data_IF_502316323997
#
_entry.id   IF_502316323997
#
_cell.length_a   1.000
_cell.length_b   1.000
_cell.length_c   1.000
_cell.angle_alpha   90.00
_cell.angle_beta   90.00
_cell.angle_gamma   90.00
#
_symmetry.space_group_name_H-M   'P 1'
#
loop_
_entity.id
_entity.type
_entity.pdbx_description
1 polymer ?
#
# COMPACT_ATOMS: atom_id res chain seq x y z
N UNK A 1 9.59 8.27 25.84
CA UNK A 1 8.83 9.22 25.05
C UNK A 1 8.86 9.51 23.44
N UNK A 2 7.71 8.80 22.96
CA UNK A 2 7.83 8.67 21.16
C UNK A 2 7.77 10.36 20.73
N UNK A 3 8.61 10.48 19.54
CA UNK A 3 8.59 11.71 18.76
C UNK A 3 7.04 11.67 18.08
N UNK A 4 6.92 13.38 18.46
CA UNK A 4 5.85 13.29 17.60
C UNK A 4 5.27 13.01 16.17
N UNK A 5 6.65 13.12 15.37
CA UNK A 5 6.96 11.91 13.78
C UNK A 5 6.59 10.74 13.75
N UNK A 6 7.17 9.74 14.80
CA UNK A 6 7.65 9.11 15.15
C UNK A 6 5.67 8.48 15.08
N UNK A 7 5.10 9.16 16.21
CA UNK A 7 3.68 8.56 16.50
C UNK A 7 2.88 8.82 15.16
N UNK A 8 2.93 9.89 14.57
CA UNK A 8 1.67 9.86 13.40
C UNK A 8 1.84 8.79 12.28
N UNK A 9 3.49 8.45 12.19
CA UNK A 9 3.90 7.41 11.60
C UNK A 9 3.27 6.29 11.81
N UNK A 10 3.38 5.72 13.35
CA UNK A 10 2.47 4.63 13.84
C UNK A 10 1.27 4.22 13.84
N UNK A 11 0.46 5.84 13.99
CA UNK A 11 -1.23 5.80 13.87
C UNK A 11 -1.16 5.54 11.89
N UNK A 12 -0.79 6.18 11.54
CA UNK A 12 -0.89 5.86 9.76
C UNK A 12 -0.74 4.40 9.04
N UNK A 13 0.40 3.79 9.92
CA UNK A 13 0.30 2.60 9.44
C UNK A 13 -0.59 1.51 10.51
N UNK A 14 -0.91 1.50 11.58
CA UNK A 14 -2.25 1.21 12.24
C UNK A 14 -3.22 1.15 11.20
N UNK A 15 -3.55 2.60 11.32
CA UNK A 15 -4.77 2.64 10.28
C UNK A 15 -5.36 2.09 8.86
N UNK A 16 -3.83 2.00 8.32
CA UNK A 16 -3.42 1.59 7.09
C UNK A 16 -4.07 -0.09 7.37
N UNK A 17 -3.43 -0.62 8.50
CA UNK A 17 -3.14 -1.83 8.30
C UNK A 17 -4.63 -2.51 8.77
N UNK A 18 -5.17 -1.69 9.95
CA UNK A 18 -6.54 -2.09 9.81
C UNK A 18 -7.78 -2.36 9.18
N UNK A 19 -7.36 -1.37 8.05
CA UNK A 19 -8.23 -0.98 6.78
C UNK A 19 -8.33 -2.43 6.36
N UNK A 20 -6.66 -2.71 5.80
CA UNK A 20 -6.45 -3.62 4.74
C UNK A 20 -7.01 -5.01 5.63
N UNK A 21 -6.57 -5.36 6.72
CA UNK A 21 -7.25 -6.84 7.44
C UNK A 21 -8.73 -6.12 7.93
N UNK A 22 -9.56 -5.43 7.77
CA UNK A 22 -10.33 -5.31 8.43
C UNK A 22 -11.19 -5.67 6.94
N UNK A 23 -10.77 -5.13 5.86
CA UNK A 23 -11.38 -5.74 4.29
C UNK A 23 -11.70 -7.29 4.13
N UNK A 24 -10.69 -7.88 4.63
CA UNK A 24 -10.71 -9.21 4.74
C UNK A 24 -12.02 -10.19 5.61
N UNK A 25 -11.83 -9.50 6.57
CA UNK A 25 -12.74 -10.01 7.35
C UNK A 25 -13.81 -9.35 7.07
N UNK A 26 -14.10 -8.70 6.58
CA UNK A 26 -15.46 -8.01 6.36
C UNK A 26 -16.03 -8.34 5.27
N UNK A 27 -15.56 -8.43 4.05
CA UNK A 27 -15.77 -9.28 2.78
C UNK A 27 -16.23 -10.56 3.29
N UNK A 28 -15.27 -10.96 4.17
CA UNK A 28 -15.51 -12.92 3.99
C UNK A 28 -16.42 -13.63 4.95
N UNK A 29 -16.59 -12.76 6.29
CA UNK A 29 -17.39 -12.81 6.94
C UNK A 29 -18.76 -12.29 7.21
N UNK A 30 -18.74 -11.19 7.09
CA UNK A 30 -19.81 -10.34 6.55
C UNK A 30 -20.42 -10.17 5.60
N UNK A 31 -20.00 -10.32 3.85
CA UNK A 31 -20.37 -10.19 2.56
C UNK A 31 -20.81 -8.61 2.78
N UNK A 32 -19.83 -7.70 3.13
CA UNK A 32 -19.59 -6.72 3.13
C UNK A 32 -18.86 -5.67 2.35
N UNK A 33 -19.19 -5.08 0.78
CA UNK A 33 -17.98 -4.58 0.14
C UNK A 33 -17.69 -3.02 0.72
N UNK A 34 -16.26 -2.59 0.14
CA UNK A 34 -15.82 -1.55 0.61
C UNK A 34 -16.86 -0.37 -0.81
N UNK A 35 -16.75 0.51 -0.05
CA UNK A 35 -17.63 1.32 -1.17
C UNK A 35 -16.90 2.77 -0.93
N UNK A 36 -16.78 3.61 -2.25
CA UNK A 36 -16.35 5.05 -2.11
C UNK A 36 -17.38 5.96 -2.03
N UNK A 37 -17.12 7.12 -1.81
CA UNK A 37 -18.28 8.30 -1.48
C UNK A 37 -19.66 7.94 -2.45
N UNK A 38 -19.47 8.01 -3.70
CA UNK A 38 -20.80 7.64 -4.63
C UNK A 38 -21.40 6.57 -4.27
N UNK A 39 -20.74 5.16 -3.16
CA UNK A 39 -21.20 4.09 -3.66
C UNK A 39 -20.78 2.79 -4.63
N UNK A 40 -19.63 3.22 -5.44
CA UNK A 40 -19.18 2.56 -6.54
C UNK A 40 -18.15 1.00 -5.28
N UNK A 41 -18.46 -0.06 -5.86
CA UNK A 41 -17.13 -0.71 -5.25
C UNK A 41 -15.89 -0.45 -5.64
N UNK A 42 -15.10 -0.06 -4.51
CA UNK A 42 -13.54 -0.38 -4.55
C UNK A 42 -12.38 -0.74 -4.29
N UNK A 43 -13.07 -1.96 -3.38
CA UNK A 43 -12.29 -3.51 -2.84
C UNK A 43 -11.56 -3.68 -4.01
N UNK A 44 -11.51 -4.24 -5.11
CA UNK A 44 -11.27 -5.04 -6.01
C UNK A 44 -10.00 -3.58 -6.29
N UNK A 45 -10.32 -2.48 -6.46
CA UNK A 45 -9.33 -1.83 -6.86
C UNK A 45 -7.95 -1.93 -5.43
N UNK A 46 -8.51 -1.28 -4.07
CA UNK A 46 -7.57 -1.92 -2.96
C UNK A 46 -6.90 -3.34 -2.87
N UNK A 47 -7.28 -4.14 -3.18
CA UNK A 47 -6.70 -5.62 -3.12
C UNK A 47 -5.79 -5.51 -4.41
N UNK A 48 -6.37 -5.25 -5.67
CA UNK A 48 -4.97 -5.53 -6.57
C UNK A 48 -4.05 -3.75 -6.22
N UNK A 49 -3.92 -3.23 -5.75
CA UNK A 49 -2.93 -1.99 -5.20
C UNK A 49 -2.13 -2.82 -4.48
N UNK A 50 -2.25 -4.02 -3.15
CA UNK A 50 -1.75 -4.65 -2.35
C UNK A 50 -0.93 -5.83 -3.39
N UNK A 51 -1.88 -5.92 -4.72
CA UNK A 51 -0.72 -6.67 -5.82
C UNK A 51 -0.57 -8.27 -4.41
N UNK A 52 -1.64 -9.73 -4.03
CA UNK A 52 -1.38 -10.67 -3.26
C UNK A 52 -0.79 -11.35 -4.22
N UNK A 53 -1.52 -11.22 -5.92
CA UNK A 53 -1.08 -12.25 -6.96
C UNK A 53 0.46 -12.16 -6.59
N UNK A 54 1.59 -11.22 -6.32
CA UNK A 54 2.73 -11.08 -6.70
C UNK A 54 3.49 -11.79 -5.51
N UNK A 55 2.36 -11.70 -4.12
CA UNK A 55 2.91 -12.45 -2.94
C UNK A 55 2.89 -13.64 -3.62
N UNK A 56 1.51 -14.38 -4.03
CA UNK A 56 1.38 -15.98 -4.54
C UNK A 56 2.54 -16.28 -5.54
N UNK A 57 3.14 -15.76 -6.61
CA UNK A 57 3.95 -16.00 -7.36
C UNK A 57 5.14 -16.13 -6.50
N UNK A 58 5.25 -15.31 -6.22
CA UNK A 58 7.11 -15.09 -5.37
C UNK A 58 7.27 -16.21 -4.29
N UNK A 59 6.25 -16.68 -3.31
CA UNK A 59 5.99 -18.08 -2.87
C UNK A 59 6.03 -19.24 -3.49
N UNK A 60 5.80 -19.10 -5.17
CA UNK A 60 6.17 -20.24 -5.76
C UNK A 60 7.52 -20.52 -6.40
N UNK A 61 7.96 -19.15 -6.62
CA UNK A 61 9.33 -18.76 -7.27
C UNK A 61 10.35 -19.16 -6.24
N UNK A 62 10.18 -18.89 -4.78
CA UNK A 62 10.74 -19.28 -4.14
C UNK A 62 11.28 -21.23 -3.99
N UNK A 63 9.70 -21.73 -4.14
CA UNK A 63 9.73 -23.08 -4.18
C UNK A 63 10.50 -23.50 -5.11
N UNK A 64 10.76 -22.53 -5.90
CA UNK A 64 11.21 -23.14 -7.45
C UNK A 64 12.72 -22.69 -7.50
N UNK A 65 13.19 -21.85 -6.61
CA UNK A 65 14.16 -21.23 -6.34
C UNK A 65 15.20 -22.25 -6.13
N UNK A 66 14.46 -23.27 -4.62
CA UNK A 66 15.29 -23.82 -4.12
C UNK A 66 15.87 -25.03 -4.80
N UNK A 67 15.00 -25.42 -5.98
CA UNK A 67 15.37 -26.68 -6.56
C UNK A 67 15.91 -26.26 -8.09
N UNK A 68 16.93 -25.23 -8.31
CA UNK A 68 17.53 -24.74 -8.29
C UNK A 68 17.74 -24.95 -10.03
N UNK A 69 16.80 -24.47 -10.92
CA UNK A 69 16.82 -24.79 -12.35
C UNK A 69 17.22 -24.19 -13.55
N UNK A 70 17.57 -23.07 -13.44
CA UNK A 70 17.82 -22.17 -14.43
C UNK A 70 18.65 -20.69 -13.62
N UNK A 71 19.07 -19.57 -14.27
CA UNK A 71 19.52 -18.79 -13.99
C UNK A 71 18.12 -17.28 -14.11
N UNK A 72 17.90 -17.95 -15.07
CA UNK A 72 16.56 -16.97 -15.21
C UNK A 72 15.35 -17.52 -14.29
N UNK A 73 15.09 -18.23 -13.39
CA UNK A 73 14.54 -18.20 -11.93
C UNK A 73 15.16 -17.43 -10.84
N UNK A 74 16.48 -17.44 -11.14
CA UNK A 74 17.26 -16.79 -10.09
C UNK A 74 16.95 -15.03 -10.55
N UNK A 75 16.89 -14.54 -11.43
CA UNK A 75 16.71 -13.52 -11.72
C UNK A 75 15.07 -13.05 -11.55
N UNK A 76 14.22 -13.72 -11.82
CA UNK A 76 12.98 -13.63 -11.63
C UNK A 76 12.56 -13.09 -10.04
N UNK A 77 13.36 -14.25 -9.04
CA UNK A 77 12.93 -14.35 -8.19
C UNK A 77 13.77 -13.12 -7.55
N UNK A 78 14.57 -12.45 -7.42
CA UNK A 78 14.91 -11.16 -6.95
C UNK A 78 14.42 -10.20 -7.50
N UNK A 79 13.62 -9.82 -8.51
CA UNK A 79 12.94 -8.92 -9.27
C UNK A 79 11.34 -9.02 -8.23
N UNK A 80 11.01 -10.22 -8.01
CA UNK A 80 9.73 -10.47 -6.88
C UNK A 80 9.73 -9.99 -6.13
N UNK A 81 11.32 -10.90 -5.19
CA UNK A 81 11.16 -10.35 -3.33
C UNK A 81 11.58 -8.83 -3.71
N UNK A 82 12.35 -7.50 -4.71
CA UNK A 82 12.39 -6.49 -4.75
C UNK A 82 10.56 -6.12 -4.41
N UNK A 83 9.83 -5.96 -5.41
CA UNK A 83 8.49 -5.98 -5.45
C UNK A 83 8.33 -5.94 -4.00
N UNK A 84 7.81 -6.78 -3.80
CA UNK A 84 7.20 -7.60 -2.23
C UNK A 84 8.15 -6.95 -1.06
N UNK A 85 9.78 -6.40 -1.09
CA UNK A 85 9.95 -5.27 -0.16
C UNK A 85 9.77 -3.89 -0.25
N UNK A 86 9.39 -3.76 -1.49
CA UNK A 86 8.69 -2.16 -1.63
C UNK A 86 7.28 -2.13 -0.89
N UNK A 87 6.50 -3.05 -1.93
CA UNK A 87 5.21 -3.33 -1.15
C UNK A 87 5.07 -3.13 0.74
N UNK A 88 5.98 -4.25 1.23
CA UNK A 88 5.98 -4.32 2.55
C UNK A 88 6.61 -3.16 3.11
N UNK A 89 7.56 -2.40 2.35
CA UNK A 89 8.20 -0.71 2.70
C UNK A 89 7.29 0.35 3.00
N UNK A 90 5.92 -0.02 2.00
CA UNK A 90 5.10 1.28 1.80
C UNK A 90 3.96 0.58 2.92
N UNK A 91 3.41 -0.51 3.23
CA UNK A 91 2.45 -0.52 3.93
C UNK A 91 3.41 -0.46 5.59
N UNK A 92 4.58 -0.29 5.98
CA UNK A 92 5.15 0.09 6.98
C UNK A 92 5.79 1.33 7.65
N UNK A 93 5.59 1.65 6.20
CA UNK A 93 5.64 3.69 5.97
C UNK A 93 4.21 4.29 6.49
N UNK A 94 3.24 3.55 6.25
CA UNK A 94 1.92 4.26 6.71
C UNK A 94 1.19 4.98 5.30
N UNK A 95 2.14 4.71 3.95
CA UNK A 95 1.79 5.68 3.28
C UNK A 95 0.16 4.97 1.91
N UNK A 96 0.59 3.93 2.45
CA UNK A 96 -0.91 2.88 2.15
C UNK A 96 -2.36 3.60 2.01
N UNK A 97 -2.55 4.45 3.39
CA UNK A 97 -3.95 5.33 3.97
C UNK A 97 -4.13 6.38 2.98
N UNK A 98 -3.06 6.63 2.09
CA UNK A 98 -3.01 7.82 0.79
C UNK A 98 -3.76 7.35 0.09
N UNK A 99 -3.38 5.89 -0.91
CA UNK A 99 -3.99 4.79 -1.85
C UNK A 99 -5.26 4.70 -1.14
N UNK A 100 -5.84 4.56 -0.39
CA UNK A 100 -7.14 3.89 0.27
C UNK A 100 -8.26 5.36 0.25
N UNK A 101 -7.60 6.57 0.65
CA UNK A 101 -8.21 7.62 0.72
C UNK A 101 -8.80 7.86 -0.78
N UNK A 102 -7.67 7.63 -1.60
CA UNK A 102 -7.46 7.79 -3.44
C UNK A 102 -8.45 7.43 -4.04
N UNK A 103 -8.79 6.39 -3.93
CA UNK A 103 -9.93 5.38 -4.10
C UNK A 103 -11.35 5.91 -3.48
N UNK A 104 -11.62 6.01 -1.96
CA UNK A 104 -12.45 6.36 -1.64
C UNK A 104 -12.97 7.99 -1.94
N UNK A 105 -12.23 8.76 -2.66
CA UNK A 105 -12.72 10.02 -2.82
C UNK A 105 -13.10 9.81 -4.34
N UNK A 106 -12.87 8.53 -5.00
CA UNK A 106 -13.05 8.02 -6.55
C UNK A 106 -12.15 8.03 -7.07
N UNK A 107 -11.08 8.57 -7.13
CA UNK A 107 -10.10 8.48 -8.07
C UNK A 107 -9.73 6.69 -8.75
N UNK A 108 -9.19 6.81 -9.36
CA UNK A 108 -8.37 5.34 -10.34
C UNK A 108 -9.99 4.99 -11.01
N UNK A 109 -10.65 5.46 -11.04
CA UNK A 109 -12.10 5.12 -11.90
C UNK A 109 -12.17 4.37 -13.46
N UNK A 110 -12.91 4.13 -14.12
CA UNK A 110 -12.59 3.22 -15.41
C UNK A 110 -12.35 4.43 -16.29
N UNK A 111 -12.65 6.10 -16.35
CA UNK A 111 -11.86 6.87 -16.81
C UNK A 111 -10.99 7.68 -16.18
N UNK A 112 -9.84 7.36 -16.20
CA UNK A 112 -8.19 7.94 -15.87
C UNK A 112 -8.15 9.52 -16.32
N UNK A 113 -8.46 10.38 -15.04
CA UNK A 113 -7.77 11.97 -15.67
C UNK A 113 -8.87 12.22 -15.85
N UNK A 114 -10.52 11.84 -15.15
CA UNK A 114 -11.94 12.33 -14.97
C UNK A 114 -11.64 13.22 -14.47
N UNK A 115 -12.36 14.04 -13.39
CA UNK A 115 -12.81 15.11 -12.48
C UNK A 115 -12.46 15.09 -11.01
N UNK A 116 -13.11 13.40 -11.14
CA UNK A 116 -12.76 13.13 -9.71
C UNK A 116 -11.63 12.37 -9.76
N UNK A 117 -10.96 11.97 -10.44
CA UNK A 117 -9.62 11.40 -10.01
C UNK A 117 -8.46 12.73 -10.10
N UNK A 118 -8.77 13.72 -10.93
CA UNK A 118 -7.94 15.05 -10.51
C UNK A 118 -8.06 15.36 -9.32
N UNK A 119 -9.27 15.68 -8.64
CA UNK A 119 -9.74 16.12 -7.89
C UNK A 119 -8.98 15.29 -6.39
N UNK A 120 -8.84 14.01 -6.64
CA UNK A 120 -8.90 13.43 -5.86
C UNK A 120 -7.03 13.15 -5.39
N UNK A 121 -6.81 13.40 -6.89
CA UNK A 121 -4.80 13.03 -6.90
C UNK A 121 -4.93 14.63 -6.09
N UNK A 122 -5.14 15.86 -5.92
CA UNK A 122 -4.47 17.22 -5.40
C UNK A 122 -4.61 17.13 -4.21
N UNK A 123 -5.96 16.68 -3.21
CA UNK A 123 -6.29 16.42 -2.40
C UNK A 123 -4.96 15.21 -1.57
N UNK A 124 -5.35 14.07 -2.38
CA UNK A 124 -4.72 13.04 -1.40
C UNK A 124 -3.09 13.57 -1.89
N UNK A 125 -2.80 13.99 -3.04
CA UNK A 125 -1.26 15.22 -3.19
C UNK A 125 -0.51 15.94 -2.09
N UNK A 126 -1.91 16.67 -1.84
CA UNK A 126 -1.31 18.02 -0.56
C UNK A 126 -1.28 17.62 0.57
N UNK A 127 -2.02 16.33 0.77
CA UNK A 127 -1.58 15.43 2.33
C UNK A 127 -0.66 14.81 2.03
N UNK A 128 -0.02 14.46 1.34
CA UNK A 128 1.10 13.06 0.79
C UNK A 128 2.20 13.92 1.30
N UNK A 129 2.43 15.17 0.58
CA UNK A 129 3.42 15.84 0.38
C UNK A 129 4.62 16.18 1.80
N UNK A 130 3.44 16.87 2.46
CA UNK A 130 3.93 16.79 4.20
C UNK A 130 4.51 15.87 4.60
N UNK A 131 3.53 14.60 4.44
CA UNK A 131 4.06 13.46 5.23
C UNK A 131 4.60 13.06 4.66
N UNK A 132 5.25 12.82 3.49
CA UNK A 132 6.38 12.27 2.98
C UNK A 132 7.52 13.15 3.20
N UNK A 133 7.41 14.41 3.46
CA UNK A 133 9.18 15.02 3.70
C UNK A 133 9.22 14.69 5.67
N UNK A 134 7.99 14.44 6.11
CA UNK A 134 8.05 14.21 7.72
C UNK A 134 8.67 12.67 7.94
N UNK A 135 8.57 11.90 6.75
CA UNK A 135 8.56 10.46 6.87
C UNK A 135 10.52 10.38 6.42
N UNK A 136 10.44 10.93 5.72
CA UNK A 136 11.75 11.67 4.78
C UNK A 136 12.90 12.27 6.28
N UNK A 137 12.30 12.96 6.69
CA UNK A 137 12.88 13.76 7.77
C UNK A 137 13.55 13.10 8.80
N UNK A 138 12.63 11.80 9.58
CA UNK A 138 12.79 11.23 10.82
C UNK A 138 13.23 9.85 10.35
N UNK A 139 13.36 9.63 9.25
CA UNK A 139 14.33 8.25 8.72
C UNK A 139 16.08 8.99 8.24
N UNK A 140 16.35 10.18 7.97
CA UNK A 140 17.32 10.65 8.12
C UNK A 140 17.89 10.97 9.51
N UNK A 141 17.01 11.57 10.53
CA UNK A 141 17.28 12.19 11.59
C UNK A 141 17.84 10.37 12.44
N UNK A 142 16.46 9.69 12.16
CA UNK A 142 17.13 7.96 13.04
C UNK A 142 18.80 7.59 12.11
N UNK A 143 18.80 7.41 11.43
CA UNK A 143 20.15 7.06 10.47
C UNK A 143 21.48 7.95 11.04
N UNK A 144 21.25 9.27 10.86
CA UNK A 144 22.57 10.63 11.71
C UNK A 144 22.82 9.85 13.34
N UNK A 145 21.63 9.30 13.73
CA UNK A 145 22.06 9.29 15.41
C UNK A 145 20.99 10.64 16.21
N UNK A 146 20.59 11.48 15.82
CA UNK A 146 19.99 12.38 16.49
C UNK A 146 18.60 12.01 16.99
#
# INVERSE_FOLDING_TARGET
MIDKPLFIIICAYSVSFMVLAGQFVIADVFGLTLTNYKGDEIESQIVNSFNVETLNTMTESWINFTRFNSITDVATSFVLAAQVFVEFLTLLSGTYIFLIVYYWLGGGGAILGDNDDIIAGFIVGGLFIPYALMLGNTIIAKIRGV
#
